data_IF_305721000817
#
_entry.id   IF_305721000817
#
_cell.length_a   1.000
_cell.length_b   1.000
_cell.length_c   1.000
_cell.angle_alpha   90.00
_cell.angle_beta   90.00
_cell.angle_gamma   90.00
#
_symmetry.space_group_name_H-M   'P 1'
#
loop_
_entity.id
_entity.type
_entity.pdbx_description
1 polymer ?
#
# COMPACT_ATOMS: atom_id res chain seq x y z
N UNK A 1 -1.24 6.79 -4.21
CA UNK A 1 -0.11 6.33 -5.24
C UNK A 1 0.61 7.52 -5.88
N UNK A 2 0.15 8.56 -6.25
CA UNK A 2 0.29 9.91 -6.95
C UNK A 2 1.92 10.13 -5.94
N UNK A 3 1.98 10.43 -5.15
CA UNK A 3 2.55 10.64 -4.38
C UNK A 3 4.51 9.87 -4.13
N UNK A 4 3.95 8.16 -4.43
CA UNK A 4 5.15 6.55 -4.93
C UNK A 4 5.38 7.48 -6.11
N UNK A 5 4.60 7.63 -7.07
CA UNK A 5 4.92 7.94 -8.60
C UNK A 5 5.57 9.48 -8.61
N UNK A 6 5.53 10.44 -7.60
CA UNK A 6 5.77 11.62 -7.54
C UNK A 6 7.26 11.58 -7.49
N UNK A 7 7.48 10.64 -6.28
CA UNK A 7 9.07 10.82 -5.58
C UNK A 7 9.59 9.91 -6.81
N UNK A 8 9.49 8.65 -7.39
CA UNK A 8 9.96 7.76 -8.62
C UNK A 8 10.52 8.69 -9.50
N UNK A 9 9.48 9.31 -10.07
CA UNK A 9 9.63 10.82 -11.52
C UNK A 9 10.91 11.35 -11.10
N UNK A 10 10.86 12.12 -9.74
CA UNK A 10 11.96 13.10 -9.25
C UNK A 10 12.84 12.64 -9.12
N UNK A 11 13.05 11.31 -9.03
CA UNK A 11 14.60 10.33 -8.70
C UNK A 11 15.92 10.62 -8.05
N UNK A 12 15.52 12.29 -7.37
CA UNK A 12 16.45 12.53 -6.48
C UNK A 12 17.03 11.57 -5.36
N UNK A 13 18.65 11.73 -5.00
CA UNK A 13 18.48 11.12 -3.64
C UNK A 13 17.34 11.40 -2.47
N UNK A 14 17.15 12.85 -2.44
CA UNK A 14 16.40 13.60 -1.54
C UNK A 14 15.12 12.60 -1.55
N UNK A 15 14.26 12.39 -2.48
CA UNK A 15 13.50 11.83 -3.02
C UNK A 15 13.38 10.33 -3.03
N UNK A 16 14.31 9.55 -2.98
CA UNK A 16 14.38 8.30 -2.78
C UNK A 16 14.68 8.15 -1.09
N UNK A 17 15.06 8.60 -0.74
CA UNK A 17 14.99 8.94 0.63
C UNK A 17 13.85 9.01 1.50
N UNK A 18 13.47 10.18 1.31
CA UNK A 18 11.78 9.92 1.34
C UNK A 18 11.00 8.88 1.06
N UNK A 19 10.93 8.31 0.04
CA UNK A 19 10.48 7.29 -0.52
C UNK A 19 10.13 6.17 0.51
N UNK A 20 12.20 5.45 0.84
CA UNK A 20 12.35 4.69 1.52
C UNK A 20 11.64 5.06 2.91
N UNK A 21 11.59 5.94 3.55
CA UNK A 21 11.43 5.99 5.14
C UNK A 21 9.94 6.10 5.27
N UNK A 22 8.97 6.98 4.76
CA UNK A 22 7.40 6.69 4.41
C UNK A 22 6.69 4.98 4.01
N UNK A 23 7.58 4.60 2.82
CA UNK A 23 7.20 3.65 2.68
C UNK A 23 7.68 2.56 3.35
N UNK A 24 8.17 2.21 3.19
CA UNK A 24 9.20 1.23 4.18
C UNK A 24 9.45 1.37 5.22
N UNK A 25 9.83 1.90 6.05
CA UNK A 25 10.26 2.12 7.36
C UNK A 25 8.96 2.06 8.25
N UNK A 26 8.06 3.64 7.71
CA UNK A 26 7.24 3.48 9.23
C UNK A 26 6.03 2.72 9.16
N UNK A 27 5.79 2.09 8.23
CA UNK A 27 4.39 1.09 8.27
C UNK A 27 3.23 1.63 7.70
N UNK A 28 3.29 2.67 7.34
CA UNK A 28 2.35 3.27 6.67
C UNK A 28 1.13 2.46 5.66
N UNK A 29 -0.02 3.20 6.09
CA UNK A 29 -1.39 2.51 5.25
C UNK A 29 -2.32 4.20 4.87
N UNK A 30 -2.60 3.44 3.20
CA UNK A 30 -4.03 4.08 3.07
C UNK A 30 -5.59 3.83 3.31
N UNK A 31 -6.61 4.78 3.43
CA UNK A 31 -7.54 4.35 3.54
C UNK A 31 -8.17 4.72 2.06
N UNK A 32 -9.27 3.60 1.99
CA UNK A 32 -10.23 4.14 0.54
C UNK A 32 -11.64 2.88 1.19
N UNK A 33 -12.46 3.36 -0.17
CA UNK A 33 -13.85 2.72 0.51
C UNK A 33 -14.23 2.03 -0.62
N UNK A 34 -14.16 0.64 -0.22
CA UNK A 34 -14.33 -0.41 -0.94
C UNK A 34 -14.46 -1.70 -0.32
N UNK A 35 -15.15 -2.93 -1.33
CA UNK A 35 -15.56 -3.92 -0.90
C UNK A 35 -14.63 -4.65 0.44
N UNK A 36 -15.67 -5.24 1.60
CA UNK A 36 -15.05 -5.41 3.04
C UNK A 36 -14.01 -6.77 2.46
N UNK A 37 -12.39 -6.18 3.50
CA UNK A 37 -11.48 -7.25 3.21
C UNK A 37 -11.71 -8.35 3.86
N UNK A 38 -11.80 -9.84 3.15
CA UNK A 38 -12.00 -11.34 3.59
C UNK A 38 -10.32 -11.47 4.02
N UNK A 39 -8.79 -11.37 3.57
CA UNK A 39 -7.93 -11.98 3.64
C UNK A 39 -6.98 -11.34 2.37
N UNK A 40 -5.53 -11.45 2.81
CA UNK A 40 -5.08 -11.54 1.60
C UNK A 40 -4.38 -12.37 0.88
N UNK A 41 -5.07 -12.24 -0.30
CA UNK A 41 -4.96 -13.02 -1.64
C UNK A 41 -3.66 -13.22 -1.94
N UNK A 42 -2.40 -12.29 -2.35
CA UNK A 42 -0.94 -11.87 -2.71
C UNK A 42 0.04 -11.15 -1.64
N UNK A 43 1.11 -11.31 -1.01
CA UNK A 43 1.96 -10.60 -0.58
C UNK A 43 2.73 -10.18 -1.36
N UNK A 44 3.56 -9.18 -1.17
CA UNK A 44 4.36 -7.97 -2.23
C UNK A 44 5.87 -9.19 -1.92
N UNK A 45 5.76 -9.71 -0.57
CA UNK A 45 7.19 -10.13 -0.66
C UNK A 45 7.39 -11.25 0.71
N UNK A 46 8.41 -12.41 0.81
CA UNK A 46 7.89 -13.34 1.84
C UNK A 46 8.61 -12.69 3.18
N UNK A 47 9.73 -11.49 3.18
CA UNK A 47 10.10 -11.36 4.17
C UNK A 47 9.04 -10.06 5.13
N UNK A 48 8.21 -8.90 3.85
CA UNK A 48 7.46 -8.11 4.24
C UNK A 48 5.81 -8.51 3.95
N UNK A 49 5.49 -8.41 5.26
CA UNK A 49 3.93 -9.08 5.32
C UNK A 49 2.94 -7.94 5.26
N UNK A 50 3.28 -7.15 3.79
CA UNK A 50 2.23 -6.21 2.93
C UNK A 50 1.25 -6.93 1.86
N UNK A 51 0.37 -6.50 2.03
CA UNK A 51 -0.75 -7.14 1.21
C UNK A 51 -0.68 -5.92 0.03
N UNK A 52 -0.41 -7.15 -1.19
CA UNK A 52 -0.56 -6.44 -2.52
C UNK A 52 -2.06 -6.57 -3.17
N UNK A 53 -2.65 -7.83 -3.11
CA UNK A 53 -3.98 -8.10 -3.92
C UNK A 53 -4.55 -8.55 -2.39
N UNK A 54 -5.82 -7.83 -2.37
CA UNK A 54 -6.54 -8.26 -1.37
C UNK A 54 -7.95 -9.49 -1.60
N UNK A 55 -8.28 -9.98 -1.06
CA UNK A 55 -9.43 -11.16 -1.74
C UNK A 55 -10.69 -10.42 -0.91
N UNK A 56 -11.65 -9.86 -1.50
CA UNK A 56 -13.02 -9.00 -1.08
C UNK A 56 -14.15 -9.53 -1.34
N UNK A 57 -14.90 -9.35 -0.03
CA UNK A 57 -15.93 -9.66 -0.17
C UNK A 57 -17.42 -8.62 -0.87
N UNK A 58 -17.41 -8.63 -2.05
CA UNK A 58 -18.20 -8.38 -3.10
C UNK A 58 -20.06 -8.71 -2.82
N UNK A 59 -20.23 -9.12 -2.08
CA UNK A 59 -21.57 -8.97 -1.49
C UNK A 59 -22.51 -8.87 -0.25
N UNK A 60 -21.03 -7.60 0.04
CA UNK A 60 -21.39 -6.77 0.71
C UNK A 60 -21.73 -5.35 0.30
N UNK A 61 -22.22 -3.95 0.53
CA UNK A 61 -21.66 -2.13 0.30
C UNK A 61 -20.60 -2.27 0.66
N UNK A 62 -20.10 -1.62 0.29
CA UNK A 62 -18.73 -1.12 0.47
C UNK A 62 -18.52 -0.22 1.97
N UNK A 63 -17.17 -0.04 2.43
CA UNK A 63 -16.78 0.32 3.39
C UNK A 63 -15.31 1.30 3.47
N UNK A 64 -15.13 2.35 4.47
CA UNK A 64 -13.42 2.26 4.64
C UNK A 64 -12.66 1.51 5.54
N UNK A 65 -11.91 1.14 5.09
CA UNK A 65 -10.77 -0.02 5.28
C UNK A 65 -9.11 0.56 4.81
N UNK A 66 -8.50 0.41 5.51
CA UNK A 66 -7.42 0.15 5.28
C UNK A 66 -6.28 -0.46 4.69
N UNK A 67 -5.30 -0.30 3.49
CA UNK A 67 -4.94 -0.92 2.51
C UNK A 67 -3.51 -0.49 3.04
N UNK A 68 -2.51 -1.41 2.65
CA UNK A 68 -1.00 -1.48 2.84
C UNK A 68 -0.32 -0.69 1.57
N UNK A 69 0.53 0.28 2.17
CA UNK A 69 1.27 0.87 0.96
C UNK A 69 2.36 -0.01 0.00
N UNK A 70 2.22 0.11 -1.08
CA UNK A 70 3.61 -0.53 -2.18
C UNK A 70 4.96 -0.14 -0.64
N UNK A 71 5.87 -1.09 -1.47
CA UNK A 71 7.65 -1.33 -1.28
C UNK A 71 8.13 -0.34 -2.25
N UNK A 72 8.59 0.84 -1.81
CA UNK A 72 9.39 1.40 -2.24
C UNK A 72 10.56 1.19 -2.54
#
# INVERSE_FOLDING_TARGET
MKFYQCLKAAGTMTANQIGFAYFNMIETKCFKEDYPIIRCHQYSSALKHRCKVYQLDKSKPKIWEWFDVPIY
#
